data_IF_533182460944
#
_entry.id   IF_533182460944
#
_cell.length_a   1.000
_cell.length_b   1.000
_cell.length_c   1.000
_cell.angle_alpha   90.00
_cell.angle_beta   90.00
_cell.angle_gamma   90.00
#
_symmetry.space_group_name_H-M   'P 1'
#
loop_
_entity.id
_entity.type
_entity.pdbx_description
1 polymer ?
#
# COMPACT_ATOMS: atom_id res chain seq x y z
N UNK A 1 7.15 10.58 -9.93
CA UNK A 1 6.79 9.32 -10.05
C UNK A 1 5.77 8.98 -11.19
N UNK A 2 4.73 9.91 -11.50
CA UNK A 2 3.96 8.91 -12.65
C UNK A 2 4.88 9.52 -14.08
N UNK A 3 5.58 10.28 -14.25
CA UNK A 3 6.15 10.80 -15.56
C UNK A 3 6.91 9.69 -16.11
N UNK A 4 7.72 9.31 -14.97
CA UNK A 4 8.33 8.27 -15.11
C UNK A 4 8.10 6.64 -15.44
N UNK A 5 7.18 6.52 -14.85
CA UNK A 5 6.20 5.15 -15.10
C UNK A 5 5.60 4.95 -16.39
N UNK A 6 5.19 6.41 -16.98
CA UNK A 6 4.82 6.39 -18.20
C UNK A 6 5.76 6.92 -18.97
N UNK A 7 6.56 7.01 -19.34
CA UNK A 7 7.77 6.79 -19.97
C UNK A 7 8.47 4.98 -20.39
N UNK A 8 7.83 4.23 -18.81
CA UNK A 8 8.18 2.90 -18.51
C UNK A 8 7.48 2.36 -19.02
N UNK A 9 5.97 2.20 -18.85
CA UNK A 9 5.14 1.52 -18.94
C UNK A 9 4.29 1.64 -20.47
N UNK A 10 4.60 2.72 -20.82
CA UNK A 10 4.02 3.41 -22.45
C UNK A 10 4.33 2.26 -23.66
N UNK A 11 3.66 2.88 -24.55
CA UNK A 11 3.78 1.70 -25.53
C UNK A 11 5.09 1.79 -26.09
N UNK A 12 5.81 2.93 -25.81
CA UNK A 12 7.31 2.99 -26.32
C UNK A 12 8.55 2.59 -25.43
N UNK A 13 8.20 2.45 -24.02
CA UNK A 13 9.12 2.47 -22.88
C UNK A 13 9.37 0.78 -22.98
N UNK A 14 10.32 0.46 -22.50
CA UNK A 14 11.26 -0.98 -22.25
C UNK A 14 10.15 -1.83 -22.11
N UNK A 15 9.66 -1.75 -20.98
CA UNK A 15 8.62 -2.88 -20.31
C UNK A 15 7.45 -2.67 -21.26
N UNK A 16 7.07 -1.78 -21.48
CA UNK A 16 5.66 -1.15 -22.02
C UNK A 16 5.36 -1.95 -23.86
N UNK A 17 6.42 -1.94 -24.30
CA UNK A 17 6.77 -2.87 -25.68
C UNK A 17 6.48 -4.32 -25.42
N UNK A 18 7.22 -4.85 -24.05
CA UNK A 18 7.17 -6.35 -23.50
C UNK A 18 5.74 -6.85 -23.49
N UNK A 19 5.23 -5.96 -22.93
CA UNK A 19 4.26 -6.20 -22.57
C UNK A 19 2.76 -6.31 -23.52
N UNK A 20 3.11 -4.91 -24.40
CA UNK A 20 2.33 -4.91 -25.38
C UNK A 20 2.50 -6.28 -26.21
N UNK A 21 3.45 -6.52 -27.05
CA UNK A 21 3.57 -7.95 -27.46
C UNK A 21 3.05 -9.02 -27.37
N UNK A 22 2.96 -9.20 -25.93
CA UNK A 22 1.83 -10.53 -25.24
C UNK A 22 0.36 -10.23 -25.17
N UNK A 23 -0.03 -8.66 -25.75
CA UNK A 23 -1.27 -8.67 -25.68
C UNK A 23 -2.07 -7.68 -24.71
N UNK A 24 -0.84 -7.16 -23.46
CA UNK A 24 -1.02 -6.68 -22.47
C UNK A 24 -1.19 -5.26 -22.55
N UNK A 25 -2.12 -4.45 -22.32
CA UNK A 25 -2.00 -3.31 -22.43
C UNK A 25 -2.08 -2.00 -21.02
N UNK A 26 -1.16 -1.80 -20.53
CA UNK A 26 -0.97 -1.70 -19.12
C UNK A 26 -1.77 0.01 -18.70
N UNK A 27 -1.74 0.94 -20.16
CA UNK A 27 -1.42 2.37 -20.09
C UNK A 27 -3.00 2.34 -20.22
N UNK A 28 -4.00 3.32 -19.31
CA UNK A 28 -5.28 3.67 -19.35
C UNK A 28 -6.08 1.85 -18.87
N UNK A 29 -5.51 1.66 -17.89
CA UNK A 29 -6.21 0.49 -17.70
C UNK A 29 -5.98 0.16 -16.14
N UNK A 30 -6.99 -0.39 -15.26
CA UNK A 30 -6.98 -0.61 -14.13
C UNK A 30 -5.70 -1.19 -13.30
N UNK A 31 -5.22 -2.00 -13.99
CA UNK A 31 -4.32 -2.31 -13.46
C UNK A 31 -3.33 -1.10 -13.50
N UNK A 32 -3.27 0.01 -14.54
CA UNK A 32 -2.44 1.69 -13.89
C UNK A 32 -2.33 1.73 -12.77
N UNK A 33 -3.80 1.46 -12.56
CA UNK A 33 -4.33 2.50 -10.99
C UNK A 33 -3.35 2.10 -9.89
N UNK A 34 -3.71 0.39 -10.14
CA UNK A 34 -2.84 -0.49 -8.67
C UNK A 34 -1.50 -0.13 -9.13
N UNK A 35 -0.83 0.05 -10.06
CA UNK A 35 0.29 0.27 -10.05
C UNK A 35 1.39 1.29 -9.31
N UNK A 36 0.09 2.81 -9.67
CA UNK A 36 0.59 3.74 -9.31
C UNK A 36 0.33 3.82 -7.76
N UNK A 37 -1.01 3.52 -7.25
CA UNK A 37 -0.55 3.02 -5.83
C UNK A 37 0.41 2.47 -5.03
N UNK A 38 0.65 1.18 -5.66
CA UNK A 38 2.08 0.29 -5.40
C UNK A 38 2.99 0.73 -5.27
N UNK A 39 3.59 1.46 -6.38
CA UNK A 39 4.73 2.21 -6.77
C UNK A 39 5.08 3.51 -5.51
N UNK A 40 3.89 3.95 -5.20
CA UNK A 40 4.01 6.04 -4.42
C UNK A 40 3.27 5.07 -2.85
N UNK A 41 3.50 4.07 -2.70
CA UNK A 41 3.29 3.54 -1.21
C UNK A 41 4.05 2.52 -0.69
N UNK A 42 4.89 1.88 -1.87
CA UNK A 42 5.75 0.89 -1.45
C UNK A 42 7.14 1.31 -0.61
N UNK A 43 7.78 2.46 -0.68
CA UNK A 43 9.02 3.23 -0.20
C UNK A 43 8.27 3.26 1.64
N UNK A 44 7.02 3.63 1.65
CA UNK A 44 6.91 3.83 3.15
C UNK A 44 6.71 2.71 3.98
N UNK A 45 5.96 1.48 3.17
CA UNK A 45 5.80 0.07 3.72
C UNK A 45 7.48 -0.29 4.19
N UNK A 46 8.38 -0.60 2.58
CA UNK A 46 9.23 -1.07 2.90
C UNK A 46 10.52 -0.31 4.10
N UNK A 47 9.90 1.08 4.47
CA UNK A 47 10.99 1.64 5.30
C UNK A 47 10.25 1.59 6.87
N UNK A 48 9.15 0.72 7.21
CA UNK A 48 8.57 1.01 8.41
C UNK A 48 8.68 -0.21 8.52
N UNK A 49 8.55 -1.55 7.52
CA UNK A 49 8.22 -2.92 8.21
C UNK A 49 9.84 -3.12 8.07
N UNK A 50 10.74 -2.55 7.59
CA UNK A 50 12.46 -2.95 7.71
C UNK A 50 12.85 -2.34 8.91
N UNK A 51 12.27 -0.65 9.51
CA UNK A 51 12.77 -0.52 10.69
C UNK A 51 12.18 -1.63 11.95
N UNK A 52 10.66 -2.37 11.88
CA UNK A 52 10.14 -2.82 13.01
C UNK A 52 11.27 -4.50 12.47
N UNK A 53 11.67 -4.71 11.60
CA UNK A 53 12.37 -5.91 11.68
C UNK A 53 14.17 -5.99 12.65
N UNK A 54 14.29 -4.27 12.06
CA UNK A 54 15.86 -4.05 12.64
C UNK A 54 15.56 -3.80 14.72
N UNK A 55 14.49 -3.57 14.88
CA UNK A 55 13.98 -3.07 16.40
C UNK A 55 14.27 -4.29 16.76
N UNK A 56 14.17 -5.95 16.53
CA UNK A 56 14.31 -7.29 16.93
C UNK A 56 15.37 -7.34 17.57
N UNK A 57 15.77 -7.74 19.11
CA UNK A 57 16.70 -8.11 20.16
C UNK A 57 17.38 -9.39 19.43
N UNK A 58 18.24 -9.06 18.69
CA UNK A 58 19.54 -9.49 17.80
C UNK A 58 20.20 -11.31 19.10
N UNK A 59 19.79 -11.00 20.57
CA UNK A 59 20.10 -11.91 21.23
C UNK A 59 18.62 -12.88 21.56
N UNK A 60 17.68 -12.71 20.81
CA UNK A 60 16.37 -13.29 21.10
C UNK A 60 16.90 -14.47 19.56
N UNK A 61 17.70 -13.65 18.33
CA UNK A 61 17.41 -14.81 17.05
C UNK A 61 18.73 -15.42 17.28
N UNK A 62 19.89 -15.21 18.21
CA UNK A 62 21.12 -15.65 18.48
C UNK A 62 20.93 -16.90 19.35
N UNK A 63 19.86 -16.61 20.63
CA UNK A 63 19.59 -17.85 21.35
C UNK A 63 18.67 -19.05 20.43
N UNK A 64 18.03 -18.66 19.88
CA UNK A 64 17.27 -19.25 18.87
C UNK A 64 18.18 -20.33 18.13
N UNK A 65 18.91 -19.73 17.12
CA UNK A 65 20.02 -20.50 16.24
C UNK A 65 21.02 -20.95 17.42
N UNK A 66 21.04 -20.86 18.98
CA UNK A 66 22.22 -21.73 19.23
C UNK A 66 21.10 -22.78 19.52
N UNK A 67 19.90 -23.00 20.06
CA UNK A 67 18.65 -24.09 19.98
C UNK A 67 19.02 -24.59 18.63
N UNK A 68 19.75 -24.51 17.80
CA UNK A 68 19.31 -25.36 16.16
C UNK A 68 17.85 -25.13 15.43
N UNK A 69 17.28 -24.16 16.04
CA UNK A 69 16.02 -23.58 14.92
C UNK A 69 17.02 -23.03 13.47
N UNK A 70 15.97 -23.56 12.69
CA UNK A 70 16.23 -23.44 11.08
C UNK A 70 16.25 -21.55 10.81
N UNK A 71 16.30 -21.01 10.25
CA UNK A 71 16.79 -19.51 10.43
C UNK A 71 15.53 -19.12 9.40
N UNK A 72 14.73 -20.66 8.40
CA UNK A 72 13.50 -20.48 8.38
C UNK A 72 12.30 -20.51 8.90
N UNK A 73 12.45 -21.12 10.04
CA UNK A 73 11.52 -21.21 11.61
C UNK A 73 11.71 -19.76 11.84
N UNK A 74 13.01 -19.40 12.18
CA UNK A 74 13.17 -18.12 13.46
C UNK A 74 12.39 -17.15 12.37
N UNK A 75 12.77 -17.28 11.22
CA UNK A 75 11.84 -15.64 10.35
C UNK A 75 10.07 -15.97 10.63
N UNK A 76 9.61 -16.65 9.92
CA UNK A 76 8.20 -17.02 10.01
C UNK A 76 7.79 -17.28 11.63
N UNK A 77 8.43 -17.56 12.77
CA UNK A 77 7.78 -18.22 13.86
C UNK A 77 8.22 -17.16 14.96
N UNK A 78 9.48 -16.31 15.33
CA UNK A 78 10.24 -14.99 15.77
C UNK A 78 10.02 -14.28 15.22
N UNK A 79 10.58 -13.99 14.09
CA UNK A 79 10.82 -12.06 13.73
C UNK A 79 9.80 -12.21 13.04
N UNK A 80 8.09 -12.22 12.33
CA UNK A 80 7.05 -12.21 11.82
C UNK A 80 6.65 -11.63 13.35
N UNK A 81 6.22 -12.38 13.79
CA UNK A 81 5.42 -12.00 14.98
C UNK A 81 5.77 -10.99 15.77
N UNK A 82 7.05 -11.09 16.41
CA UNK A 82 7.82 -9.63 17.44
C UNK A 82 7.75 -8.11 16.07
N UNK A 83 7.86 -8.67 14.90
CA UNK A 83 7.90 -7.28 13.60
C UNK A 83 6.34 -7.16 13.68
N UNK A 84 5.53 -7.49 13.67
CA UNK A 84 4.10 -7.70 13.27
C UNK A 84 3.88 -6.03 13.41
N UNK A 85 3.48 -5.44 14.86
CA UNK A 85 2.92 -4.40 15.33
C UNK A 85 3.40 -3.40 14.06
N UNK A 86 4.58 -3.22 14.20
CA UNK A 86 5.52 -2.21 12.94
C UNK A 86 4.81 -2.68 11.26
N UNK A 87 4.74 -3.88 11.12
CA UNK A 87 4.11 -4.22 9.58
C UNK A 87 2.83 -3.82 9.94
N UNK A 88 1.88 -3.99 10.86
CA UNK A 88 0.59 -3.62 10.62
C UNK A 88 0.92 -1.73 10.21
N UNK A 89 1.66 -1.34 11.14
CA UNK A 89 1.66 0.13 11.16
C UNK A 89 1.90 0.93 9.82
N UNK A 90 3.13 -0.19 8.99
CA UNK A 90 3.07 0.16 7.81
C UNK A 90 2.33 0.36 7.13
N UNK A 91 1.59 -0.89 7.08
CA UNK A 91 0.46 -1.16 6.27
C UNK A 91 -0.75 -0.18 5.74
N UNK A 92 -0.87 0.54 7.35
CA UNK A 92 -1.73 1.19 7.58
C UNK A 92 -1.63 2.59 7.31
N UNK A 93 -0.55 3.06 6.58
CA UNK A 93 0.49 4.56 6.65
C UNK A 93 0.55 4.09 4.75
N UNK A 94 0.87 3.00 4.32
CA UNK A 94 1.17 2.50 3.04
C UNK A 94 -0.43 2.73 2.18
N UNK A 95 -1.43 2.03 2.97
CA UNK A 95 -3.07 2.51 2.47
C UNK A 95 -3.47 3.85 2.45
N UNK A 96 -3.06 4.27 3.33
CA UNK A 96 -3.62 5.55 3.48
C UNK A 96 -2.84 6.51 2.41
N UNK A 97 -2.04 6.47 2.20
CA UNK A 97 -0.72 6.72 0.89
C UNK A 97 -1.06 6.73 -0.10
N UNK A 98 -1.51 5.42 -0.30
CA UNK A 98 -2.21 4.55 -1.80
C UNK A 98 -3.51 5.29 -1.75
N UNK A 99 -4.78 5.29 -0.82
CA UNK A 99 -5.85 5.70 -1.05
C UNK A 99 -6.04 7.58 -1.36
N UNK A 100 -4.84 8.67 -1.74
CA UNK A 100 -4.33 9.95 -1.73
C UNK A 100 -4.38 10.13 -2.98
N UNK A 101 -4.02 8.94 -3.92
CA UNK A 101 -2.98 8.47 -4.64
C UNK A 101 -3.62 9.47 -6.10
N UNK A 102 -3.20 10.42 -6.16
CA UNK A 102 -3.95 11.24 -7.63
C UNK A 102 -2.93 11.43 -9.07
N UNK A 103 -1.74 11.76 -8.56
CA UNK A 103 -1.19 12.21 -10.02
C UNK A 103 -0.18 11.04 -10.50
N UNK A 104 0.35 10.23 -9.78
CA UNK A 104 0.75 9.34 -11.02
C UNK A 104 -0.59 8.36 -11.38
N UNK A 105 -1.62 8.18 -10.76
CA UNK A 105 -3.25 7.37 -11.08
C UNK A 105 -3.06 8.43 -12.85
N UNK A 106 -3.39 9.90 -12.52
CA UNK A 106 -4.07 10.52 -14.11
C UNK A 106 -3.29 10.51 -14.71
N UNK A 107 -1.73 10.18 -14.49
CA UNK A 107 -0.98 10.65 -16.26
C UNK A 107 -0.55 9.24 -16.36
N UNK A 108 -1.27 7.79 -15.63
CA UNK A 108 -0.80 6.41 -16.37
C UNK A 108 -1.91 5.60 -16.73
N UNK A 109 -2.79 6.15 -16.14
CA UNK A 109 -3.92 5.63 -15.76
C UNK A 109 -5.65 6.77 -16.54
N UNK A 110 -5.26 8.00 -16.56
CA UNK A 110 -5.89 8.89 -17.03
C UNK A 110 -7.38 8.97 -16.05
N UNK A 111 -8.66 9.60 -16.25
CA UNK A 111 -9.87 9.84 -15.47
C UNK A 111 -10.54 9.14 -16.28
N UNK A 112 -11.10 7.30 -16.36
CA UNK A 112 -12.44 6.70 -17.73
C UNK A 112 -13.29 6.43 -16.33
N UNK A 113 -14.44 7.22 -16.17
CA UNK A 113 -15.39 6.57 -15.09
C UNK A 113 -15.68 5.58 -15.39
N UNK A 114 -15.88 4.09 -14.15
CA UNK A 114 -16.58 3.13 -14.31
C UNK A 114 -15.24 2.17 -15.08
N UNK A 115 -13.94 2.54 -15.45
CA UNK A 115 -12.66 2.11 -15.88
C UNK A 115 -11.64 2.69 -14.93
N UNK A 116 -11.15 3.49 -14.49
CA UNK A 116 -9.88 3.92 -13.95
C UNK A 116 -10.13 4.60 -13.41
N UNK A 117 -11.56 5.28 -13.24
CA UNK A 117 -11.57 6.82 -11.82
C UNK A 117 -11.14 6.33 -10.59
N UNK A 118 -10.29 6.80 -9.75
CA UNK A 118 -10.05 6.75 -8.25
C UNK A 118 -11.30 7.62 -7.81
N UNK A 119 -11.21 7.85 -6.56
CA UNK A 119 -11.96 8.76 -5.90
C UNK A 119 -11.30 10.00 -5.81
N UNK A 120 -9.82 10.58 -5.55
CA UNK A 120 -9.04 11.59 -5.49
C UNK A 120 -9.39 12.41 -7.42
N UNK A 121 -9.33 11.05 -8.15
CA UNK A 121 -9.90 11.84 -9.49
C UNK A 121 -11.12 12.47 -9.40
N UNK A 122 -12.13 12.03 -8.83
CA UNK A 122 -13.94 12.02 -9.20
C UNK A 122 -13.90 13.17 -7.95
N UNK A 123 -13.50 13.40 -7.04
CA UNK A 123 -13.59 14.57 -6.52
C UNK A 123 -12.66 16.02 -7.43
N UNK A 124 -11.69 15.53 -7.56
CA UNK A 124 -11.24 16.63 -8.28
C UNK A 124 -11.88 17.31 -9.68
N UNK A 125 -12.42 16.12 -10.57
CA UNK A 125 -12.74 16.52 -11.80
C UNK A 125 -14.33 16.98 -11.60
N UNK A 126 -15.01 16.15 -10.69
CA UNK A 126 -16.04 17.09 -10.27
C UNK A 126 -16.16 18.24 -9.44
N UNK A 127 -15.26 18.92 -9.08
CA UNK A 127 -14.94 20.29 -8.72
C UNK A 127 -14.71 21.20 -9.73
N UNK A 128 -13.50 20.59 -10.49
CA UNK A 128 -13.30 21.66 -11.33
C UNK A 128 -14.37 21.45 -12.62
N UNK A 129 -15.35 20.80 -12.96
CA UNK A 129 -16.80 20.97 -13.52
C UNK A 129 -17.85 21.39 -12.47
N UNK A 130 -17.68 22.13 -11.94
CA UNK A 130 -17.85 22.77 -10.75
C UNK A 130 -19.58 21.81 -9.91
N UNK A 131 -19.50 21.04 -10.26
CA UNK A 131 -20.10 20.00 -9.24
C UNK A 131 -19.91 19.84 -7.79
N UNK A 132 -19.95 20.59 -7.36
CA UNK A 132 -19.30 20.75 -5.86
C UNK A 132 -20.24 20.13 -5.47
N UNK A 133 -21.66 19.22 -5.25
CA UNK A 133 -22.25 18.33 -4.18
C UNK A 133 -21.63 17.19 -4.88
N UNK A 134 -21.28 16.84 -5.80
CA UNK A 134 -20.86 15.30 -6.41
C UNK A 134 -19.32 15.37 -5.91
N UNK A 135 -18.62 15.71 -5.92
CA UNK A 135 -17.19 16.47 -5.12
C UNK A 135 -17.72 16.22 -3.76
N UNK A 136 -18.88 16.36 -2.86
CA UNK A 136 -18.56 16.79 -1.68
C UNK A 136 -19.08 14.61 -1.34
N UNK A 137 -19.97 14.32 -2.25
CA UNK A 137 -20.21 12.79 -1.72
C UNK A 137 -19.13 12.23 -2.37
N UNK A 138 -18.32 12.10 -3.09
CA UNK A 138 -16.77 11.71 -3.44
C UNK A 138 -16.04 11.86 -1.40
N UNK A 139 -16.23 13.33 -1.28
CA UNK A 139 -14.86 13.57 -0.14
C UNK A 139 -15.83 12.73 1.26
N UNK A 140 -17.09 12.64 1.31
CA UNK A 140 -17.51 11.90 2.12
C UNK A 140 -17.89 10.57 2.45
N UNK A 141 -17.23 10.17 1.02
CA UNK A 141 -17.22 8.71 0.59
C UNK A 141 -15.43 8.42 1.35
N UNK A 142 -14.73 8.63 0.41
CA UNK A 142 -13.43 8.84 0.81
C UNK A 142 -12.76 8.89 2.62
N UNK A 143 -13.70 9.98 3.00
CA UNK A 143 -13.58 10.23 4.51
C UNK A 143 -13.55 9.34 5.34
N UNK A 144 -15.37 8.38 5.13
CA UNK A 144 -16.21 7.21 5.75
C UNK A 144 -15.24 5.68 5.57
N UNK A 145 -14.38 5.61 4.58
CA UNK A 145 -13.42 4.63 4.38
C UNK A 145 -12.17 4.95 4.79
N UNK A 146 -11.94 5.67 5.00
CA UNK A 146 -10.40 6.04 6.12
C UNK A 146 -10.61 5.82 7.39
N UNK A 147 -11.76 6.29 7.98
CA UNK A 147 -12.32 6.24 9.06
C UNK A 147 -12.38 4.71 9.59
N UNK A 148 -13.04 4.19 9.08
CA UNK A 148 -13.31 2.65 8.74
C UNK A 148 -12.35 1.80 9.26
N UNK A 149 -11.36 1.99 8.25
CA UNK A 149 -10.32 1.19 7.88
C UNK A 149 -9.64 1.51 9.04
N UNK A 150 -9.12 2.94 9.55
CA UNK A 150 -8.46 3.42 10.55
C UNK A 150 -9.09 2.74 11.87
N UNK A 151 -10.28 2.77 12.38
CA UNK A 151 -10.81 2.16 13.55
C UNK A 151 -10.58 0.61 13.31
N UNK A 152 -10.90 -0.37 12.31
CA UNK A 152 -10.53 -1.84 12.08
C UNK A 152 -9.16 -1.56 12.20
N UNK A 153 -8.25 -1.22 11.76
CA UNK A 153 -7.21 -1.91 12.18
C UNK A 153 -5.86 -1.65 13.55
N UNK A 154 -7.00 -0.38 14.02
CA UNK A 154 -6.43 -0.55 15.22
C UNK A 154 -6.92 -1.49 16.47
N UNK A 155 -8.37 -1.15 16.25
CA UNK A 155 -8.77 -2.80 16.87
C UNK A 155 -7.98 -4.05 16.26
N UNK A 156 -7.60 -4.08 15.61
CA UNK A 156 -6.59 -5.67 15.03
C UNK A 156 -5.55 -5.77 16.09
N UNK A 157 -4.67 -4.49 15.68
CA UNK A 157 -3.68 -3.80 16.62
C UNK A 157 -3.86 -4.27 17.99
N UNK A 158 -4.46 -3.35 18.42
CA UNK A 158 -4.86 -4.10 20.21
C UNK A 158 -5.70 -5.14 20.63
N UNK A 159 -6.10 -5.91 19.65
CA UNK A 159 -6.19 -7.51 19.61
C UNK A 159 -4.80 -8.32 19.61
N UNK A 160 -3.87 -8.23 18.45
CA UNK A 160 -2.74 -8.35 18.79
C UNK A 160 -1.84 -8.24 19.80
N UNK A 161 -1.81 -7.07 20.25
CA UNK A 161 -0.77 -6.63 21.17
C UNK A 161 -1.36 -7.34 22.64
N UNK A 162 -2.59 -8.00 22.70
CA UNK A 162 -3.03 -8.79 24.22
C UNK A 162 -2.27 -10.00 24.16
N UNK A 163 -2.78 -10.69 22.61
CA UNK A 163 -2.07 -11.66 22.44
C UNK A 163 -0.54 -11.78 22.95
N UNK A 164 -0.05 -11.03 22.17
CA UNK A 164 1.99 -11.46 21.83
C UNK A 164 2.38 -10.58 23.78
N UNK A 165 0.99 -9.74 24.30
CA UNK A 165 1.68 -9.36 25.76
C UNK A 165 1.43 -10.92 26.90
N UNK A 166 0.43 -11.45 26.26
CA UNK A 166 0.17 -12.96 27.19
C UNK A 166 1.77 -13.86 27.01
N UNK A 167 2.33 -13.52 26.37
CA UNK A 167 3.59 -14.74 25.98
C UNK A 167 4.47 -14.32 26.72
N UNK A 168 4.66 -12.94 27.23
CA UNK A 168 5.88 -12.40 27.82
C UNK A 168 5.73 -11.88 29.43
N UNK A 169 4.64 -12.83 30.02
CA UNK A 169 4.67 -12.98 31.33
C UNK A 169 4.46 -14.88 31.61
#
# INVERSE_FOLDING_TARGET
IGFFLLVILGRNGFIGKLLYSIGINVIFSWGATVIAAVVVSFPLMYSTAKGAFEQIDKNILNAAQTMGVSNFKIFWKIMIPLAWPGIAAGTILSFARALGEFGATLMIAGNIPGKTQTIPLAIYFAAEGGDIQGALTWVYTIFGISLFTMIMMNFWNNYQRKITGKIRN
#
